data_IF_175561175127
#
_entry.id   IF_175561175127
#
_cell.length_a   1.000
_cell.length_b   1.000
_cell.length_c   1.000
_cell.angle_alpha   90.00
_cell.angle_beta   90.00
_cell.angle_gamma   90.00
#
_symmetry.space_group_name_H-M   'P 1'
#
loop_
_entity.id
_entity.type
_entity.pdbx_description
1 polymer ?
#
# COMPACT_ATOMS: atom_id res chain seq x y z
N UNK A 1 2.52 13.87 -4.96
CA UNK A 1 1.90 12.96 -4.15
C UNK A 1 1.05 12.16 -4.89
N UNK A 2 1.40 10.85 -4.68
CA UNK A 2 0.59 9.75 -5.81
C UNK A 2 -0.33 9.21 -4.44
N UNK A 3 -1.92 9.30 -5.14
CA UNK A 3 -3.63 9.13 -4.32
C UNK A 3 -3.80 7.88 -5.05
N UNK A 4 -3.35 6.99 -4.22
CA UNK A 4 -4.02 5.36 -4.50
C UNK A 4 -5.26 4.70 -3.68
N UNK A 5 -6.40 4.37 -4.65
CA UNK A 5 -7.80 3.85 -4.36
C UNK A 5 -7.16 2.20 -4.52
N UNK A 6 -7.01 1.89 -2.90
CA UNK A 6 -6.26 0.59 -2.60
C UNK A 6 -8.22 -0.79 -2.97
N UNK A 7 -9.36 0.23 -2.83
CA UNK A 7 -10.42 -0.73 -3.19
C UNK A 7 -10.59 -1.05 -4.47
N UNK A 8 -9.38 -0.81 -6.08
CA UNK A 8 -10.11 -0.76 -6.95
C UNK A 8 -9.66 -2.45 -7.10
N UNK A 9 -9.75 -2.85 -8.60
CA UNK A 9 -9.92 -4.24 -8.49
C UNK A 9 -10.61 -5.31 -7.75
N UNK A 10 -9.30 -6.04 -7.31
CA UNK A 10 -9.92 -6.79 -6.42
C UNK A 10 -9.65 -7.06 -4.84
N UNK A 11 -9.19 -5.71 -4.78
CA UNK A 11 -9.25 -4.96 -3.20
C UNK A 11 -7.81 -6.17 -2.43
N UNK A 12 -7.15 -6.41 -3.22
CA UNK A 12 -6.28 -7.56 -2.43
C UNK A 12 -4.68 -6.13 -2.34
N UNK A 13 -4.24 -6.94 -1.32
CA UNK A 13 -2.81 -6.12 -1.29
C UNK A 13 -1.84 -6.08 -2.01
N UNK A 14 -2.20 -6.41 -2.89
CA UNK A 14 -1.16 -6.38 -4.45
C UNK A 14 -0.99 -4.13 -4.42
N UNK A 15 -1.87 -3.95 -4.77
CA UNK A 15 -1.97 -2.66 -4.92
C UNK A 15 -1.30 -1.82 -3.67
N UNK A 16 -1.40 -1.70 -2.60
CA UNK A 16 -0.52 -1.35 -1.24
C UNK A 16 0.94 -1.67 -1.73
N UNK A 17 1.24 -2.91 -1.96
CA UNK A 17 2.60 -3.21 -1.79
C UNK A 17 3.66 -2.88 -3.30
N UNK A 18 2.87 -2.97 -4.68
CA UNK A 18 3.23 -2.39 -5.62
C UNK A 18 3.30 -0.75 -5.22
N UNK A 19 2.44 -0.07 -5.12
CA UNK A 19 2.17 1.26 -4.95
C UNK A 19 3.56 1.75 -4.25
N UNK A 20 3.67 1.20 -2.65
CA UNK A 20 5.24 1.27 -2.09
C UNK A 20 6.23 1.26 -2.37
N UNK A 21 6.39 -0.01 -3.56
CA UNK A 21 7.75 -0.13 -4.17
C UNK A 21 8.08 0.27 -4.96
N UNK A 22 7.31 0.70 -5.45
CA UNK A 22 7.19 2.73 -6.88
C UNK A 22 7.40 3.88 -6.57
N UNK A 23 6.56 4.41 -5.38
CA UNK A 23 7.09 5.67 -4.70
C UNK A 23 8.42 5.23 -4.13
N UNK A 24 8.78 4.52 -3.38
CA UNK A 24 10.32 4.37 -3.07
C UNK A 24 11.17 4.54 -4.75
N UNK A 25 10.89 3.96 -5.30
CA UNK A 25 11.64 4.16 -6.35
C UNK A 25 11.71 5.28 -7.39
N UNK A 26 11.07 6.03 -6.66
CA UNK A 26 10.48 7.16 -7.52
C UNK A 26 10.89 8.48 -6.59
N UNK A 27 10.98 8.07 -5.24
CA UNK A 27 11.15 9.17 -4.55
C UNK A 27 10.01 10.22 -4.20
N UNK A 28 8.31 9.44 -4.03
CA UNK A 28 7.57 10.55 -4.53
C UNK A 28 6.86 10.40 -3.27
N UNK A 29 6.19 11.10 -2.68
CA UNK A 29 5.09 10.71 -1.82
C UNK A 29 4.09 10.15 -1.81
N UNK A 30 3.50 8.81 -1.15
CA UNK A 30 2.36 8.19 -1.30
C UNK A 30 1.67 8.50 -0.14
N UNK A 31 -0.03 8.22 -0.73
CA UNK A 31 -1.01 8.19 0.19
C UNK A 31 -1.92 7.33 -0.69
N UNK A 32 -2.13 6.11 0.17
CA UNK A 32 -2.76 4.81 -0.29
C UNK A 32 -4.19 5.00 0.68
N UNK A 33 -5.73 5.09 -0.03
CA UNK A 33 -7.05 4.77 1.21
C UNK A 33 -7.56 3.52 0.48
N UNK A 34 -8.69 3.45 1.64
CA UNK A 34 -9.40 2.18 1.01
C UNK A 34 -8.36 0.81 1.23
N UNK A 35 -7.45 0.75 2.13
CA UNK A 35 -6.80 -0.38 2.05
C UNK A 35 -7.78 -1.35 1.90
N UNK A 36 -7.72 -2.68 1.01
CA UNK A 36 -8.38 -3.74 0.90
C UNK A 36 -10.18 -3.57 1.64
N UNK A 37 -10.85 -2.65 1.34
CA UNK A 37 -11.82 -2.27 1.50
C UNK A 37 -13.17 -3.45 1.51
N UNK A 38 -12.51 -3.94 0.43
CA UNK A 38 -13.11 -5.97 -0.31
C UNK A 38 -13.05 -7.14 0.67
N UNK A 39 -12.57 -6.97 1.33
CA UNK A 39 -12.13 -8.50 2.03
C UNK A 39 -13.08 -8.14 3.41
N UNK A 40 -13.30 -9.14 4.03
CA UNK A 40 -13.83 -9.30 5.79
C UNK A 40 -13.02 -8.96 6.63
N UNK A 41 -11.18 -8.86 6.64
CA UNK A 41 -10.79 -8.44 7.55
C UNK A 41 -9.93 -6.75 6.63
N UNK A 42 -10.42 -5.53 6.47
CA UNK A 42 -10.05 -4.77 5.49
C UNK A 42 -8.75 -3.84 6.19
N UNK A 43 -8.24 -3.00 5.52
CA UNK A 43 -7.14 -2.53 6.31
C UNK A 43 -5.80 -3.18 6.03
N UNK A 44 -5.07 -2.82 7.16
CA UNK A 44 -3.42 -3.11 6.94
C UNK A 44 -3.50 -4.55 7.49
N UNK A 45 -3.15 -5.51 7.21
CA UNK A 45 -2.77 -7.22 8.04
C UNK A 45 -1.32 -7.21 8.50
N UNK A 46 -0.45 -7.53 9.44
CA UNK A 46 0.66 -8.01 9.73
C UNK A 46 1.83 -7.40 8.69
N UNK A 47 1.56 -8.55 7.69
CA UNK A 47 2.35 -8.89 6.65
C UNK A 47 2.53 -7.56 5.91
N UNK A 48 1.07 -6.59 5.52
CA UNK A 48 1.18 -5.41 4.72
C UNK A 48 2.10 -4.45 6.07
N UNK A 49 1.90 -4.52 7.08
CA UNK A 49 2.31 -3.12 8.03
C UNK A 49 4.00 -3.10 7.49
N UNK A 50 4.57 -4.34 7.75
CA UNK A 50 5.64 -5.17 7.63
C UNK A 50 6.67 -4.78 6.15
N UNK A 51 5.76 -5.01 5.69
CA UNK A 51 6.25 -3.75 4.25
C UNK A 51 6.55 -2.80 4.02
N UNK A 52 5.52 -1.88 4.85
CA UNK A 52 5.59 -0.38 4.89
C UNK A 52 6.59 -0.10 5.65
N UNK A 53 6.67 -0.76 7.04
CA UNK A 53 7.91 -0.44 7.81
C UNK A 53 9.45 -0.61 7.02
N UNK A 54 9.19 -1.92 6.74
CA UNK A 54 10.52 -2.27 6.05
C UNK A 54 10.94 -0.96 4.78
N UNK A 55 9.84 -0.92 3.70
CA UNK A 55 10.18 0.14 3.12
C UNK A 55 10.82 1.69 3.29
N UNK A 56 9.79 1.38 4.35
CA UNK A 56 10.35 2.98 5.30
C UNK A 56 11.70 3.19 5.93
N UNK A 57 12.15 2.26 6.16
CA UNK A 57 14.19 1.90 7.08
C UNK A 57 14.94 1.95 5.36
N UNK A 58 14.51 1.73 4.55
CA UNK A 58 15.41 2.03 3.37
C UNK A 58 15.44 3.01 2.35
N UNK A 59 14.58 3.89 2.38
CA UNK A 59 14.42 4.80 1.24
C UNK A 59 12.80 6.41 2.25
#
# INVERSE_FOLDING_TARGET
MLEIDGSLKSGSGTILRLSVALASILGAPLHVYNIRAKRPNPGLSPQHLEAVLTAAKLC
#
